data_IF_572316246116
#
_entry.id   IF_572316246116
#
_cell.length_a   1.000
_cell.length_b   1.000
_cell.length_c   1.000
_cell.angle_alpha   90.00
_cell.angle_beta   90.00
_cell.angle_gamma   90.00
#
_symmetry.space_group_name_H-M   'P 1'
#
loop_
_entity.id
_entity.type
_entity.pdbx_description
1 polymer ?
#
# COMPACT_ATOMS: atom_id res chain seq x y z
N UNK A 1 54.56 21.85 -43.77
CA UNK A 1 54.34 22.67 -42.44
C UNK A 1 52.74 22.20 -42.09
N UNK A 2 52.08 21.27 -41.56
CA UNK A 2 51.58 20.07 -41.29
C UNK A 2 50.36 21.01 -40.71
N UNK A 3 48.53 21.79 -40.90
CA UNK A 3 48.06 22.10 -39.96
C UNK A 3 47.30 20.99 -39.46
N UNK A 4 46.91 21.15 -37.89
CA UNK A 4 46.20 19.87 -37.53
C UNK A 4 44.90 20.61 -36.74
N UNK A 5 43.81 20.18 -36.84
CA UNK A 5 42.18 20.84 -36.99
C UNK A 5 42.22 20.73 -34.93
N UNK A 6 41.53 21.88 -34.59
CA UNK A 6 40.80 21.86 -33.38
C UNK A 6 39.96 21.61 -33.13
N UNK A 7 39.57 20.21 -32.68
CA UNK A 7 38.28 19.57 -32.61
C UNK A 7 37.71 20.45 -31.06
N UNK A 8 36.77 21.36 -31.25
CA UNK A 8 36.33 22.15 -30.44
C UNK A 8 34.93 20.93 -29.93
N UNK A 9 35.12 21.18 -28.55
CA UNK A 9 34.43 20.18 -27.51
C UNK A 9 32.96 20.92 -27.27
N UNK A 10 31.92 20.86 -28.05
CA UNK A 10 31.10 21.18 -27.76
C UNK A 10 30.45 20.89 -26.46
N UNK A 11 30.05 21.68 -25.11
CA UNK A 11 29.65 20.97 -24.28
C UNK A 11 27.95 21.15 -24.32
N UNK A 12 27.33 19.97 -24.13
CA UNK A 12 25.82 20.45 -23.83
C UNK A 12 25.35 20.32 -22.23
N UNK A 13 24.77 21.58 -22.01
CA UNK A 13 24.43 22.01 -20.76
C UNK A 13 22.64 21.32 -20.92
N UNK A 14 22.61 20.10 -20.26
CA UNK A 14 21.34 19.47 -19.66
C UNK A 14 20.63 20.38 -18.68
N UNK A 15 19.60 21.10 -19.13
CA UNK A 15 19.10 22.09 -17.70
C UNK A 15 18.04 20.04 -17.36
N UNK A 16 18.85 20.33 -16.36
CA UNK A 16 17.99 19.20 -15.32
C UNK A 16 16.57 20.21 -14.74
N UNK A 17 15.38 20.06 -15.32
CA UNK A 17 13.95 20.42 -15.27
C UNK A 17 13.64 19.32 -13.90
N UNK A 18 13.95 20.08 -12.84
CA UNK A 18 13.41 19.98 -11.52
C UNK A 18 11.83 20.20 -11.81
N UNK A 19 11.19 18.49 -12.31
CA UNK A 19 9.88 18.51 -11.70
C UNK A 19 9.26 18.56 -10.36
N UNK A 20 8.66 20.17 -10.27
CA UNK A 20 8.14 20.16 -9.20
C UNK A 20 6.93 19.70 -9.30
N UNK A 21 6.60 18.87 -7.77
CA UNK A 21 5.80 18.37 -7.07
C UNK A 21 4.35 19.19 -7.27
N UNK A 22 3.39 18.93 -8.06
CA UNK A 22 2.02 20.19 -8.36
C UNK A 22 1.43 20.21 -6.65
N UNK A 23 1.38 21.30 -6.53
CA UNK A 23 0.90 22.04 -5.20
C UNK A 23 -0.78 21.26 -5.24
N UNK A 24 -0.94 20.11 -4.08
CA UNK A 24 -2.51 19.43 -4.07
C UNK A 24 -3.22 20.60 -3.88
N UNK A 25 -4.56 19.90 -4.66
CA UNK A 25 -5.68 20.75 -4.85
C UNK A 25 -6.51 21.57 -3.88
N UNK A 26 -6.06 21.03 -2.54
CA UNK A 26 -6.75 21.68 -1.39
C UNK A 26 -5.60 21.90 -0.84
N UNK A 27 -6.14 23.28 0.30
CA UNK A 27 -5.05 24.06 1.12
C UNK A 27 -5.36 23.20 2.05
N UNK A 28 -4.43 22.71 2.99
CA UNK A 28 -4.52 21.94 4.16
C UNK A 28 -5.04 23.36 5.44
N UNK A 29 -5.61 22.75 6.42
CA UNK A 29 -5.81 23.94 7.67
C UNK A 29 -4.33 24.43 8.07
N UNK A 30 -4.37 25.66 8.69
CA UNK A 30 -2.93 25.95 8.72
C UNK A 30 -3.03 24.74 10.49
N UNK A 31 -1.29 24.55 10.75
CA UNK A 31 -0.79 23.47 10.96
C UNK A 31 -1.13 21.79 10.85
N UNK A 32 -1.86 22.03 9.64
CA UNK A 32 -2.32 20.71 9.26
C UNK A 32 -1.26 20.36 7.60
N UNK A 33 -0.89 19.24 6.87
CA UNK A 33 -0.45 18.87 6.27
C UNK A 33 -1.36 17.93 5.34
N UNK A 34 -1.22 17.91 3.75
CA UNK A 34 -2.01 17.10 3.02
C UNK A 34 -1.21 15.66 3.46
N UNK A 35 -1.40 13.98 3.16
CA UNK A 35 -0.88 12.98 3.27
C UNK A 35 -1.38 12.15 1.76
N UNK A 36 -0.41 11.77 1.36
CA UNK A 36 -1.15 11.18 -0.01
C UNK A 36 -0.90 9.85 0.22
N UNK A 37 -2.42 8.80 0.21
CA UNK A 37 -2.29 7.74 0.97
C UNK A 37 -2.76 6.75 -0.38
N UNK A 38 -2.62 5.38 -0.23
CA UNK A 38 -3.11 4.26 -1.13
C UNK A 38 -3.19 3.18 0.41
N UNK A 39 -4.95 3.24 0.92
CA UNK A 39 -5.06 2.20 2.24
C UNK A 39 -5.78 0.85 1.29
N UNK A 40 -5.59 0.78 0.29
CA UNK A 40 -6.12 -0.92 0.09
C UNK A 40 -5.46 -1.27 -1.21
N UNK A 41 -4.26 -2.46 -0.47
CA UNK A 41 -3.24 -2.94 -1.50
C UNK A 41 -3.53 -4.40 -1.28
N UNK A 42 -3.22 -5.17 -2.14
CA UNK A 42 -3.09 -6.52 -2.18
C UNK A 42 -1.89 -7.34 -3.19
N UNK A 43 -1.22 -7.71 -2.81
CA UNK A 43 0.18 -8.62 -3.06
C UNK A 43 -0.30 -10.16 -3.27
N UNK A 44 0.59 -10.66 -4.02
CA UNK A 44 0.62 -12.56 -4.06
C UNK A 44 0.43 -13.30 -2.71
N UNK A 45 0.34 -11.98 -1.73
CA UNK A 45 -0.08 -12.66 -0.11
C UNK A 45 -1.44 -13.10 -0.37
N UNK A 46 -2.50 -12.49 -1.12
CA UNK A 46 -3.87 -12.77 -1.50
C UNK A 46 -4.15 -13.03 -2.88
N UNK A 47 -4.82 -11.90 -3.37
CA UNK A 47 -5.05 -12.44 -4.62
C UNK A 47 -4.40 -11.41 -5.59
N UNK A 48 -3.60 -10.34 -5.54
CA UNK A 48 -2.78 -9.45 -6.03
C UNK A 48 -1.88 -10.18 -6.58
N UNK A 49 -1.19 -9.40 -7.50
CA UNK A 49 -0.04 -10.07 -8.86
C UNK A 49 1.00 -9.96 -8.80
N UNK A 50 1.62 -8.88 -7.93
CA UNK A 50 2.92 -8.71 -7.43
C UNK A 50 3.40 -8.46 -5.89
N UNK A 51 4.36 -8.66 -5.99
CA UNK A 51 5.35 -8.90 -4.36
C UNK A 51 5.32 -8.06 -3.61
N UNK A 52 5.43 -8.10 -2.25
CA UNK A 52 5.21 -6.89 -1.52
C UNK A 52 6.27 -5.35 -1.77
N UNK A 53 7.55 -5.74 -1.99
CA UNK A 53 8.34 -4.50 -2.53
C UNK A 53 8.21 -3.95 -3.78
N UNK A 54 7.16 -4.39 -4.78
CA UNK A 54 6.90 -4.13 -6.05
C UNK A 54 6.02 -2.80 -5.61
N UNK A 55 4.66 -3.32 -4.83
CA UNK A 55 4.07 -2.03 -3.99
C UNK A 55 4.87 -0.85 -3.49
N UNK A 56 5.82 -1.40 -2.72
CA UNK A 56 6.31 -0.27 -2.23
C UNK A 56 7.51 0.67 -3.48
N UNK A 57 7.83 0.57 -4.16
CA UNK A 57 8.42 0.99 -5.58
C UNK A 57 7.43 1.66 -6.31
N UNK A 58 6.62 0.98 -6.74
CA UNK A 58 5.09 1.69 -6.96
C UNK A 58 4.99 2.74 -6.27
N UNK A 59 4.28 2.75 -4.86
CA UNK A 59 4.11 4.05 -4.08
C UNK A 59 5.07 4.93 -4.13
N UNK A 60 6.72 4.85 -4.27
CA UNK A 60 7.56 5.61 -4.48
C UNK A 60 7.38 6.14 -5.71
N UNK A 61 7.37 6.14 -6.67
CA UNK A 61 7.23 6.14 -8.11
C UNK A 61 6.08 7.16 -8.00
N UNK A 62 4.55 6.67 -7.33
CA UNK A 62 3.80 8.24 -7.40
C UNK A 62 3.64 8.99 -6.18
N UNK A 63 4.73 8.88 -5.19
CA UNK A 63 4.98 10.08 -4.57
C UNK A 63 3.93 9.74 -3.76
N UNK A 64 3.83 8.66 -3.28
CA UNK A 64 2.65 8.44 -1.59
C UNK A 64 3.63 8.79 -0.48
N UNK A 65 2.52 9.06 0.34
CA UNK A 65 3.33 9.68 2.14
C UNK A 65 3.25 8.09 2.92
N UNK A 66 2.39 7.52 2.70
CA UNK A 66 1.52 6.24 3.28
C UNK A 66 1.18 5.28 2.51
N UNK A 67 1.13 4.20 2.63
CA UNK A 67 0.41 2.78 2.14
C UNK A 67 0.11 1.86 3.62
N UNK A 68 -0.85 0.94 2.92
CA UNK A 68 -1.38 0.06 3.89
C UNK A 68 -1.40 -1.43 3.27
N UNK A 69 -0.50 -2.22 3.80
CA UNK A 69 -0.90 -3.91 3.37
C UNK A 69 -2.28 -4.48 4.17
N UNK A 70 -2.89 -4.27 3.01
CA UNK A 70 -4.16 -5.07 3.34
C UNK A 70 -4.91 -6.05 2.41
N UNK A 71 -3.76 -7.22 2.61
CA UNK A 71 -4.07 -9.00 2.02
C UNK A 71 -5.50 -9.01 2.27
N UNK A 72 -6.44 -9.69 1.70
CA UNK A 72 -7.35 -10.29 2.38
C UNK A 72 -6.95 -11.57 3.44
N UNK A 73 -7.66 -11.68 4.28
CA UNK A 73 -7.31 -12.70 5.83
C UNK A 73 -8.01 -13.62 5.47
N UNK A 74 -8.72 -14.15 4.79
CA UNK A 74 -9.50 -15.40 4.90
C UNK A 74 -8.89 -16.23 3.31
N UNK A 75 -9.10 -15.11 2.32
CA UNK A 75 -8.94 -15.60 0.81
C UNK A 75 -7.60 -15.55 0.68
N UNK A 76 -7.28 -16.54 -0.05
CA UNK A 76 -5.57 -16.70 -0.32
C UNK A 76 -5.19 -17.73 -1.52
N UNK A 77 -5.47 -17.73 -2.67
CA UNK A 77 -5.81 -18.39 -3.41
C UNK A 77 -4.29 -19.10 -3.93
N UNK A 78 -2.95 -17.85 -3.79
CA UNK A 78 -1.30 -18.47 -3.95
C UNK A 78 -1.10 -18.83 -2.62
N UNK A 79 -1.53 -19.80 -1.90
CA UNK A 79 -0.94 -20.12 -0.52
C UNK A 79 -0.41 -21.55 -0.62
N UNK A 80 -1.26 -22.45 -1.72
CA UNK A 80 -0.33 -23.48 -2.40
C UNK A 80 1.14 -23.30 -2.89
N UNK A 81 1.17 -22.15 -3.60
CA UNK A 81 2.24 -22.10 -4.41
C UNK A 81 3.36 -21.41 -3.45
N UNK A 82 2.82 -20.23 -2.40
CA UNK A 82 3.74 -19.24 -1.69
C UNK A 82 2.84 -19.40 -0.28
N UNK A 83 3.33 -20.31 0.53
CA UNK A 83 3.26 -21.21 2.02
C UNK A 83 3.31 -19.92 2.40
N UNK A 84 2.45 -19.27 3.26
CA UNK A 84 2.34 -18.16 4.00
C UNK A 84 1.48 -17.86 5.32
N UNK A 85 1.27 -18.91 6.16
CA UNK A 85 0.65 -18.88 7.68
C UNK A 85 0.69 -17.67 7.77
N UNK A 86 1.21 -16.63 8.11
CA UNK A 86 1.38 -15.73 9.19
C UNK A 86 1.01 -14.24 8.14
N UNK A 87 -0.08 -13.90 8.36
CA UNK A 87 -1.01 -13.09 8.06
C UNK A 87 -0.59 -11.16 7.96
N UNK A 88 0.54 -11.28 8.81
CA UNK A 88 1.65 -9.77 8.93
C UNK A 88 2.56 -10.14 7.91
N UNK A 89 2.98 -11.22 6.92
CA UNK A 89 4.07 -11.43 5.77
C UNK A 89 4.07 -10.28 4.80
N UNK A 90 3.00 -9.99 4.31
CA UNK A 90 3.76 -8.66 3.26
C UNK A 90 3.80 -7.63 4.08
N UNK A 91 2.73 -6.85 5.24
CA UNK A 91 3.63 -5.89 5.87
C UNK A 91 5.15 -5.86 6.47
N UNK A 92 5.64 -7.37 6.99
CA UNK A 92 6.75 -7.51 7.18
C UNK A 92 7.79 -7.02 6.15
N UNK A 93 7.46 -7.67 4.59
CA UNK A 93 8.35 -7.57 3.39
C UNK A 93 8.06 -6.24 2.94
N UNK A 94 7.40 -5.31 3.23
CA UNK A 94 6.95 -4.36 2.79
C UNK A 94 7.54 -3.13 3.69
N UNK A 95 7.17 -3.17 4.87
CA UNK A 95 7.83 -2.32 5.87
C UNK A 95 9.51 -2.13 5.80
N UNK A 96 9.90 -3.78 5.90
CA UNK A 96 11.46 -3.94 5.84
C UNK A 96 11.69 -3.31 4.62
N UNK A 97 11.76 -2.83 3.85
CA UNK A 97 12.28 -1.68 2.56
C UNK A 97 12.25 -0.57 2.67
N UNK A 98 11.41 0.60 4.07
CA UNK A 98 11.63 1.49 3.92
C UNK A 98 12.92 2.01 4.89
N UNK A 99 13.24 3.17 4.69
CA UNK A 99 14.38 3.39 5.25
C UNK A 99 14.34 4.59 6.03
N UNK A 100 14.71 4.92 7.46
CA UNK A 100 14.85 5.16 8.32
C UNK A 100 14.70 7.49 7.71
N UNK A 101 15.06 7.58 6.94
CA UNK A 101 14.89 8.92 6.28
C UNK A 101 13.72 9.20 5.67
N UNK A 102 13.02 8.06 5.00
CA UNK A 102 12.28 8.06 4.20
C UNK A 102 11.23 8.64 4.50
N UNK A 103 10.28 9.25 3.40
CA UNK A 103 8.78 10.33 3.90
C UNK A 103 7.90 8.76 3.48
N UNK A 104 8.05 8.01 2.88
CA UNK A 104 6.91 6.91 2.26
C UNK A 104 7.28 5.94 3.90
N UNK A 105 5.75 5.93 4.38
CA UNK A 105 5.44 4.95 5.56
C UNK A 105 5.00 3.92 5.06
N UNK A 106 4.87 2.22 5.51
CA UNK A 106 3.95 1.44 5.39
C UNK A 106 3.52 0.72 7.10
N UNK A 107 2.27 0.67 6.83
CA UNK A 107 1.26 0.27 8.07
C UNK A 107 0.80 -1.37 7.77
N UNK A 108 0.63 -1.87 8.45
CA UNK A 108 0.10 -2.93 9.03
C UNK A 108 -1.10 -3.07 8.54
N UNK A 109 -1.93 -3.77 7.75
CA UNK A 109 -3.68 -3.51 7.68
C UNK A 109 -4.05 -5.32 7.11
N UNK A 110 -5.40 -5.62 6.73
CA UNK A 110 -5.82 -6.69 6.77
C UNK A 110 -7.03 -6.19 6.07
N UNK A 111 -8.10 -6.83 4.97
CA UNK A 111 -9.10 -6.67 4.52
C UNK A 111 -9.57 -8.11 5.08
N UNK A 112 -10.63 -7.73 6.22
CA UNK A 112 -12.00 -9.01 6.52
C UNK A 112 -12.74 -9.11 5.54
N UNK A 113 -12.67 -10.82 4.72
CA UNK A 113 -13.21 -10.90 3.49
C UNK A 113 -14.37 -11.93 4.02
N UNK A 114 -15.88 -11.29 3.30
CA UNK A 114 -16.80 -11.93 3.88
C UNK A 114 -18.09 -11.82 2.62
N UNK A 115 -18.44 -12.34 2.67
CA UNK A 115 -19.82 -12.43 1.74
C UNK A 115 -20.72 -11.25 1.94
N UNK A 116 -21.24 -10.74 1.32
CA UNK A 116 -22.30 -9.68 1.76
C UNK A 116 -23.63 -10.61 2.45
N UNK A 117 -23.93 -9.96 3.96
CA UNK A 117 -23.60 -8.61 4.16
C UNK A 117 -22.75 -9.30 5.46
N UNK A 118 -21.52 -8.47 5.83
CA UNK A 118 -21.71 -7.03 5.69
C UNK A 118 -20.28 -7.22 4.12
N UNK A 119 -20.30 -7.80 3.94
CA UNK A 119 -18.76 -7.72 2.96
C UNK A 119 -17.43 -7.47 3.27
N UNK A 120 -16.88 -6.92 2.24
CA UNK A 120 -15.09 -6.33 2.71
C UNK A 120 -15.00 -5.52 3.35
N UNK A 121 -14.52 -5.35 4.55
CA UNK A 121 -13.72 -4.67 5.55
C UNK A 121 -12.28 -4.25 5.70
N UNK A 122 -11.55 -3.25 5.60
CA UNK A 122 -10.34 -3.04 5.85
C UNK A 122 -10.13 -2.65 7.28
N UNK A 123 -9.17 -3.21 7.83
CA UNK A 123 -8.92 -2.42 9.07
C UNK A 123 -7.32 -2.47 8.90
N UNK A 124 -6.98 -1.25 9.09
CA UNK A 124 -5.67 -0.63 9.25
C UNK A 124 -5.13 0.20 10.51
N UNK A 125 -3.57 0.01 10.29
CA UNK A 125 -3.19 0.79 12.21
C UNK A 125 -3.38 -0.41 12.90
N UNK A 126 -3.39 -1.90 12.30
CA UNK A 126 -3.48 -2.76 13.30
C UNK A 126 -1.81 -3.40 13.87
N UNK A 127 -1.70 -3.97 14.44
CA UNK A 127 -0.29 -4.47 15.14
C UNK A 127 -0.14 -5.96 14.35
N UNK A 128 -1.54 -6.66 15.05
CA UNK A 128 -1.19 -8.11 14.53
C UNK A 128 -2.47 -8.54 13.39
N UNK A 129 -2.58 -9.06 12.39
CA UNK A 129 -3.12 -9.81 11.25
C UNK A 129 -3.84 -10.70 11.49
N UNK A 130 -2.97 -11.55 12.30
CA UNK A 130 -3.40 -12.92 12.68
C UNK A 130 -4.71 -12.72 13.96
N UNK A 131 -4.69 -11.99 14.83
CA UNK A 131 -5.54 -11.44 15.90
C UNK A 131 -6.86 -11.59 15.32
N UNK A 132 -7.23 -10.97 13.91
CA UNK A 132 -8.42 -10.74 13.33
C UNK A 132 -9.01 -12.18 12.41
N UNK A 133 -8.71 -13.00 12.72
CA UNK A 133 -8.95 -14.39 11.86
C UNK A 133 -10.23 -15.19 12.74
N UNK A 134 -11.12 -14.58 12.63
CA UNK A 134 -12.27 -15.19 13.12
C UNK A 134 -13.27 -16.14 12.35
N UNK A 135 -14.40 -16.38 12.96
CA UNK A 135 -15.29 -17.53 12.17
C UNK A 135 -16.66 -16.37 11.95
N UNK A 136 -16.60 -15.16 12.48
CA UNK A 136 -17.56 -14.31 12.31
C UNK A 136 -16.97 -12.71 11.90
N UNK A 137 -17.66 -11.51 10.95
CA UNK A 137 -16.69 -10.73 10.67
C UNK A 137 -16.89 -9.96 12.04
N UNK A 138 -17.94 -10.04 13.19
CA UNK A 138 -18.45 -8.67 13.62
C UNK A 138 -17.00 -9.25 15.34
N UNK A 139 -16.65 -10.43 15.29
CA UNK A 139 -15.43 -10.81 16.25
C UNK A 139 -14.45 -9.89 15.89
N UNK A 140 -13.67 -10.48 14.72
CA UNK A 140 -12.97 -9.64 13.55
C UNK A 140 -12.60 -8.54 13.18
N UNK A 141 -13.44 -7.65 13.30
CA UNK A 141 -13.91 -6.46 13.58
C UNK A 141 -13.66 -5.73 15.16
N UNK A 142 -14.20 -6.15 15.95
CA UNK A 142 -13.72 -5.90 17.22
C UNK A 142 -12.77 -6.17 17.84
N UNK A 143 -11.71 -7.53 17.27
CA UNK A 143 -10.57 -7.69 17.53
C UNK A 143 -9.47 -6.75 16.90
N UNK A 144 -9.90 -6.12 15.42
CA UNK A 144 -9.37 -4.54 14.99
C UNK A 144 -9.29 -3.67 15.77
N UNK A 145 -10.24 -3.25 16.20
CA UNK A 145 -10.63 -2.06 17.04
C UNK A 145 -10.16 -2.19 18.65
N UNK A 146 -10.12 -3.45 19.21
CA UNK A 146 -9.34 -3.75 20.36
C UNK A 146 -7.63 -2.94 19.88
N UNK A 147 -7.17 -3.20 19.18
CA UNK A 147 -5.79 -2.93 18.39
C UNK A 147 -5.59 -1.38 18.04
N UNK A 148 -6.57 -0.65 18.21
CA UNK A 148 -6.63 0.65 17.50
C UNK A 148 -6.97 0.76 16.34
N UNK A 149 -7.28 0.29 15.22
CA UNK A 149 -7.48 0.00 13.83
C UNK A 149 -8.55 1.28 13.66
N UNK A 150 -8.49 1.82 12.69
CA UNK A 150 -9.47 2.59 11.79
C UNK A 150 -9.94 1.19 10.80
N UNK A 151 -10.98 0.85 11.00
CA UNK A 151 -12.23 0.11 10.15
C UNK A 151 -12.59 0.92 9.05
N UNK A 152 -13.06 0.67 7.87
CA UNK A 152 -13.91 1.14 6.76
C UNK A 152 -14.23 0.00 6.07
N UNK A 153 -15.33 0.59 4.99
CA UNK A 153 -16.26 -0.75 4.59
C UNK A 153 -15.73 -0.40 3.12
N UNK A 154 -14.97 -1.46 2.80
CA UNK A 154 -14.93 -1.02 1.09
C UNK A 154 -16.17 -1.59 0.08
N UNK A 155 -15.32 -1.24 -1.24
CA UNK A 155 -16.40 -1.14 -2.72
C UNK A 155 -17.64 -1.67 -2.19
N UNK A 156 -18.72 -0.53 -1.49
CA UNK A 156 -19.89 -1.57 -1.14
C UNK A 156 -20.96 -1.59 -2.14
N UNK A 157 -20.49 -0.78 -3.42
CA UNK A 157 -21.37 -1.44 -4.66
C UNK A 157 -20.85 -2.58 -5.64
N UNK A 158 -19.51 -3.49 -5.26
CA UNK A 158 -19.67 -4.84 -5.92
C UNK A 158 -20.82 -5.92 -5.54
N UNK A 159 -20.85 -6.27 -6.65
CA UNK A 159 -22.29 -7.11 -6.95
C UNK A 159 -21.80 -8.58 -6.59
N UNK A 160 -20.24 -8.95 -7.43
CA UNK A 160 -19.80 -10.17 -7.16
C UNK A 160 -20.05 -11.21 -5.45
N UNK A 161 -20.47 -10.41 -4.48
CA UNK A 161 -20.93 -11.36 -3.22
C UNK A 161 -22.29 -10.98 -2.78
N UNK A 162 -22.95 -10.42 -4.08
CA UNK A 162 -24.42 -10.48 -3.71
C UNK A 162 -24.79 -11.37 -3.58
N UNK A 163 -25.29 -12.50 -2.20
CA UNK A 163 -27.09 -13.33 -3.08
C UNK A 163 -27.81 -12.21 -3.01
N UNK A 164 -28.66 -12.37 -3.87
CA UNK A 164 -30.20 -12.02 -4.58
C UNK A 164 -31.00 -13.01 -3.61
#
# INVERSE_FOLDING_TARGET
MAKLPIFGCTFFLIAATTLSAQPPFFKAKSGSHWVSTDLHIHTVFSDGAVWPSIRVEEARKEGLDLIAMTEHLEYQPHAEDIPHPDRNRSYTIASGMIQPEERLQVINGSEITREMAPGHINAVFIKDANALLYADSLSGIQAANKQGAFVFWNHPNWDAHRKD
#
